data_IF_456557894191
#
_entry.id   IF_456557894191
#
_cell.length_a   1.000
_cell.length_b   1.000
_cell.length_c   1.000
_cell.angle_alpha   90.00
_cell.angle_beta   90.00
_cell.angle_gamma   90.00
#
_symmetry.space_group_name_H-M   'P 1'
#
loop_
_entity.id
_entity.type
_entity.pdbx_description
1 polymer ?
#
# COMPACT_ATOMS: atom_id res chain seq x y z
N UNK A 1 2.39 14.19 34.88
CA UNK A 1 2.11 13.12 34.53
C UNK A 1 1.59 13.56 33.22
N UNK A 2 2.70 13.43 32.06
CA UNK A 2 2.28 13.55 30.76
C UNK A 2 1.58 12.61 29.96
N UNK A 3 0.20 12.80 29.88
CA UNK A 3 -0.39 11.55 29.08
C UNK A 3 0.07 11.37 27.67
N UNK A 4 0.53 9.89 28.23
CA UNK A 4 0.78 9.46 26.34
C UNK A 4 -0.17 9.73 25.29
N UNK A 5 0.13 10.65 24.32
CA UNK A 5 -1.29 10.71 23.49
C UNK A 5 -1.07 9.17 22.43
N UNK A 6 -2.55 9.05 22.68
CA UNK A 6 -2.40 7.74 22.30
C UNK A 6 -2.91 7.52 21.05
N UNK A 7 -1.77 6.82 20.29
CA UNK A 7 -1.56 7.26 19.07
C UNK A 7 -2.73 6.47 18.03
N UNK A 8 -3.55 7.27 17.34
CA UNK A 8 -4.82 6.39 16.81
C UNK A 8 -3.74 5.23 15.74
N UNK A 9 -4.91 4.22 15.43
CA UNK A 9 -4.03 3.99 14.21
C UNK A 9 -4.63 3.85 13.30
N UNK A 10 -3.77 4.15 12.04
CA UNK A 10 -3.50 5.12 10.63
C UNK A 10 -3.82 3.94 10.02
N UNK A 11 -5.00 3.99 8.60
CA UNK A 11 -5.35 2.98 7.65
C UNK A 11 -5.49 3.84 6.36
N UNK A 12 -4.18 3.75 5.39
CA UNK A 12 -4.21 4.38 4.68
C UNK A 12 -4.75 3.71 3.22
N UNK A 13 -6.03 3.85 2.58
CA UNK A 13 -6.48 3.38 1.56
C UNK A 13 -6.19 3.78 0.00
N UNK A 14 -5.59 2.97 -1.07
CA UNK A 14 -5.52 3.14 -2.01
C UNK A 14 -6.97 3.58 -2.74
N UNK A 15 -6.76 4.57 -3.07
CA UNK A 15 -7.70 5.16 -4.39
C UNK A 15 -8.10 5.69 -5.57
N UNK A 16 -8.89 5.46 -6.28
CA UNK A 16 -9.31 5.95 -7.93
C UNK A 16 -10.75 6.21 -7.81
N UNK A 17 -10.74 7.14 -8.60
CA UNK A 17 -12.14 7.89 -8.68
C UNK A 17 -13.10 6.74 -9.51
N UNK A 18 -12.51 5.97 -10.43
CA UNK A 18 -13.43 4.30 -10.73
C UNK A 18 -13.94 3.54 -9.81
N UNK A 19 -13.29 3.34 -8.86
CA UNK A 19 -13.38 2.63 -7.78
C UNK A 19 -13.88 3.52 -6.44
N UNK A 20 -15.18 4.44 -6.30
CA UNK A 20 -15.13 5.47 -5.51
C UNK A 20 -16.22 4.36 -4.41
N UNK A 21 -16.92 3.94 -5.42
CA UNK A 21 -17.91 3.18 -4.59
C UNK A 21 -17.40 1.97 -3.62
N UNK A 22 -16.14 1.26 -4.03
CA UNK A 22 -15.30 0.21 -3.44
C UNK A 22 -14.93 0.89 -1.89
N UNK A 23 -14.02 1.83 -2.26
CA UNK A 23 -13.52 3.09 -1.16
C UNK A 23 -14.18 3.02 -0.33
N UNK A 24 -15.89 3.53 -0.35
CA UNK A 24 -17.22 3.86 0.47
C UNK A 24 -17.08 2.91 1.31
N UNK A 25 -17.15 1.63 0.61
CA UNK A 25 -17.79 0.19 1.42
C UNK A 25 -16.83 0.06 2.29
N UNK A 26 -15.51 0.09 1.72
CA UNK A 26 -14.35 -0.55 3.04
C UNK A 26 -14.24 0.17 3.94
N UNK A 27 -14.33 1.39 3.56
CA UNK A 27 -14.34 2.71 4.82
C UNK A 27 -15.53 2.88 5.74
N UNK A 28 -16.60 2.36 5.32
CA UNK A 28 -17.78 2.03 6.06
C UNK A 28 -17.70 1.10 6.73
N UNK A 29 -17.08 -0.56 6.40
CA UNK A 29 -16.48 -1.71 7.19
C UNK A 29 -15.85 -1.13 8.11
N UNK A 30 -14.49 -0.57 7.86
CA UNK A 30 -13.51 -0.07 8.70
C UNK A 30 -14.54 0.42 9.79
N UNK A 31 -14.81 1.51 9.95
CA UNK A 31 -15.56 2.50 11.06
C UNK A 31 -16.41 1.96 11.86
N UNK A 32 -17.29 0.72 10.89
CA UNK A 32 -18.32 -0.05 11.56
C UNK A 32 -18.03 -0.88 12.54
N UNK A 33 -17.14 -1.34 12.69
CA UNK A 33 -16.30 -2.58 13.50
C UNK A 33 -15.35 -2.63 14.35
N UNK A 34 -14.61 -1.19 13.57
CA UNK A 34 -13.37 -1.13 14.96
C UNK A 34 -13.83 -0.76 16.47
N UNK A 35 -13.62 -1.30 17.02
CA UNK A 35 -13.67 -0.79 18.78
C UNK A 35 -13.30 0.54 19.38
N UNK A 36 -11.97 0.80 18.59
CA UNK A 36 -11.02 1.71 18.91
C UNK A 36 -11.08 2.60 18.14
N UNK A 37 -11.16 4.19 18.13
CA UNK A 37 -11.10 4.88 17.07
C UNK A 37 -9.92 4.53 16.15
N UNK A 38 -9.73 4.94 14.65
CA UNK A 38 -8.82 4.49 13.51
C UNK A 38 -9.16 5.71 12.93
N UNK A 39 -8.09 6.05 12.10
CA UNK A 39 -8.17 7.36 11.15
C UNK A 39 -7.70 6.65 9.84
N UNK A 40 -8.79 6.64 8.89
CA UNK A 40 -8.98 5.90 7.46
C UNK A 40 -8.20 7.19 6.63
N UNK A 41 -7.75 7.21 5.64
CA UNK A 41 -6.77 8.20 4.98
C UNK A 41 -6.80 7.82 3.41
N UNK A 42 -7.83 7.86 2.63
CA UNK A 42 -7.50 7.85 1.08
C UNK A 42 -6.27 8.34 0.30
N UNK A 43 -5.60 7.60 -0.33
CA UNK A 43 -4.30 7.95 -1.07
C UNK A 43 -5.06 8.60 -2.14
N UNK A 44 -4.96 9.94 -2.58
CA UNK A 44 -5.81 10.36 -3.48
C UNK A 44 -4.52 10.75 -4.37
N UNK A 45 -4.24 10.31 -5.55
CA UNK A 45 -3.05 11.01 -6.37
C UNK A 45 -3.07 12.33 -6.46
N UNK A 46 -4.32 13.03 -6.88
CA UNK A 46 -3.89 14.64 -7.48
C UNK A 46 -3.70 15.31 -5.78
N UNK A 47 -4.09 14.49 -4.50
CA UNK A 47 -3.33 15.17 -3.52
C UNK A 47 -2.25 15.29 -3.27
N UNK A 48 -1.47 13.73 -3.22
CA UNK A 48 -0.16 13.64 -3.34
C UNK A 48 0.34 14.44 -4.09
N UNK A 49 0.11 15.04 -5.50
CA UNK A 49 0.86 15.38 -6.56
C UNK A 49 1.13 16.57 -5.88
N UNK A 50 -0.31 17.62 -5.64
CA UNK A 50 0.06 18.85 -4.75
C UNK A 50 0.39 18.98 -3.63
N UNK A 51 0.61 18.21 -2.89
CA UNK A 51 1.93 17.96 -1.89
C UNK A 51 3.27 17.76 -2.40
N UNK A 52 3.29 17.81 -3.26
CA UNK A 52 4.53 17.53 -4.55
C UNK A 52 5.77 16.23 -3.68
N UNK A 53 5.42 15.60 -3.29
CA UNK A 53 5.69 14.09 -2.80
C UNK A 53 5.67 12.96 -3.97
N UNK A 54 3.97 12.96 -4.95
CA UNK A 54 4.08 12.11 -6.00
C UNK A 54 4.51 12.77 -7.11
N UNK A 55 5.48 12.56 -7.84
CA UNK A 55 5.86 13.12 -9.01
C UNK A 55 5.61 12.11 -10.57
N UNK A 56 5.49 10.80 -10.11
CA UNK A 56 6.00 9.88 -11.40
C UNK A 56 4.45 10.12 -12.77
N UNK A 57 5.18 10.00 -13.84
CA UNK A 57 4.44 10.14 -15.07
C UNK A 57 3.98 8.94 -15.82
N UNK A 58 3.48 8.88 -16.01
CA UNK A 58 2.66 8.18 -16.88
C UNK A 58 1.41 8.46 -18.11
N UNK A 59 1.78 7.96 -18.72
CA UNK A 59 1.58 7.93 -20.50
C UNK A 59 0.26 7.22 -20.66
N UNK A 60 -0.56 7.70 -21.26
CA UNK A 60 -2.24 6.90 -22.10
C UNK A 60 -1.48 6.61 -23.33
N UNK A 61 -1.81 4.91 -23.32
CA UNK A 61 -1.58 4.31 -24.79
C UNK A 61 -2.95 3.55 -25.08
N UNK A 62 -4.00 3.70 -26.05
CA UNK A 62 -4.98 2.85 -26.06
C UNK A 62 -5.81 2.49 -25.04
N UNK A 63 -5.81 3.62 -24.26
CA UNK A 63 -6.85 3.81 -22.76
C UNK A 63 -6.10 2.75 -21.61
N UNK A 64 -4.90 2.23 -21.96
CA UNK A 64 -3.74 1.91 -20.64
C UNK A 64 -2.85 2.76 -20.26
N UNK A 65 -2.95 3.08 -18.97
CA UNK A 65 -1.93 3.82 -18.57
C UNK A 65 -0.27 2.42 -18.25
N UNK A 66 0.55 3.23 -18.83
CA UNK A 66 2.17 3.08 -19.07
C UNK A 66 2.99 3.81 -18.12
N UNK A 67 3.70 3.24 -16.85
CA UNK A 67 4.91 4.27 -16.49
C UNK A 67 5.93 4.44 -16.98
N UNK A 68 6.24 5.78 -17.02
CA UNK A 68 7.31 6.69 -17.71
C UNK A 68 9.01 5.59 -17.18
N UNK A 69 8.88 5.26 -15.92
CA UNK A 69 10.24 5.16 -15.60
C UNK A 69 10.70 3.51 -15.79
N UNK A 70 9.51 2.23 -16.05
CA UNK A 70 10.02 0.75 -16.73
C UNK A 70 9.00 0.65 -18.05
N UNK A 71 8.40 1.94 -18.59
CA UNK A 71 7.62 1.27 -19.55
C UNK A 71 6.65 0.48 -19.51
N UNK A 72 5.86 -0.17 -18.39
CA UNK A 72 5.44 -1.28 -17.85
C UNK A 72 4.07 -0.51 -17.57
N UNK A 73 2.66 -1.24 -18.24
CA UNK A 73 1.45 -1.50 -17.98
C UNK A 73 1.04 -1.33 -16.39
N UNK A 74 0.24 -0.36 -16.04
CA UNK A 74 -0.21 -0.48 -14.85
C UNK A 74 -1.69 0.09 -14.89
N UNK A 75 -2.71 -0.44 -13.86
CA UNK A 75 -4.45 -0.52 -13.41
C UNK A 75 -4.91 0.81 -12.97
N UNK A 76 -3.95 0.58 -11.44
CA UNK A 76 -4.85 1.78 -10.62
C UNK A 76 -4.31 3.33 -10.54
N UNK A 77 -4.68 3.92 -10.03
CA UNK A 77 -4.15 5.54 -9.61
C UNK A 77 -2.97 4.86 -8.31
N UNK A 78 -3.31 3.93 -7.79
CA UNK A 78 -2.61 3.82 -6.42
C UNK A 78 -1.55 2.63 -6.53
N UNK A 79 -1.06 2.36 -7.96
CA UNK A 79 -0.30 1.11 -8.02
C UNK A 79 0.82 1.65 -7.73
N UNK A 80 1.49 2.72 -7.50
CA UNK A 80 3.01 3.27 -6.99
C UNK A 80 2.97 4.01 -5.69
N UNK A 81 1.77 4.67 -6.07
CA UNK A 81 1.38 5.43 -4.25
C UNK A 81 1.26 5.01 -2.97
N UNK A 82 0.80 3.70 -2.95
CA UNK A 82 0.92 2.58 -1.59
C UNK A 82 2.32 2.70 -1.17
N UNK A 83 3.47 2.67 -1.48
CA UNK A 83 4.62 2.54 -1.01
C UNK A 83 5.12 4.33 -0.41
N UNK A 84 4.45 5.43 -0.51
CA UNK A 84 3.92 6.75 0.12
C UNK A 84 4.00 6.38 1.59
N UNK A 85 3.21 5.18 2.27
CA UNK A 85 3.08 4.80 3.72
C UNK A 85 3.40 5.38 5.01
N UNK A 86 4.92 4.85 4.69
CA UNK A 86 5.77 6.24 5.57
C UNK A 86 5.94 7.08 5.53
N UNK A 87 6.01 7.74 4.40
CA UNK A 87 6.30 8.84 4.25
C UNK A 87 5.29 9.70 4.77
N UNK A 88 3.87 8.97 4.20
CA UNK A 88 2.87 9.96 4.88
C UNK A 88 2.55 10.00 6.41
N UNK A 89 3.08 8.61 6.74
CA UNK A 89 2.95 8.65 8.15
C UNK A 89 4.55 9.01 9.39
N UNK A 90 4.78 9.50 8.69
CA UNK A 90 6.15 10.68 8.76
C UNK A 90 7.31 9.52 9.49
N UNK A 91 7.39 8.39 9.43
CA UNK A 91 8.04 7.74 9.39
C UNK A 91 8.21 6.77 10.73
N UNK A 92 6.67 7.00 11.16
CA UNK A 92 6.86 7.21 13.20
C UNK A 92 5.49 5.78 12.77
N UNK A 93 5.84 4.97 14.09
CA UNK A 93 4.71 4.19 14.39
C UNK A 93 4.21 2.84 13.43
N UNK A 94 3.15 2.20 13.53
CA UNK A 94 2.57 1.58 12.72
C UNK A 94 1.07 2.25 11.44
N UNK A 95 1.56 2.09 10.39
CA UNK A 95 0.58 2.23 9.54
C UNK A 95 -0.04 1.30 8.35
N UNK A 96 -1.50 0.68 8.58
CA UNK A 96 -1.94 -0.33 7.27
C UNK A 96 -2.07 0.44 6.22
N UNK A 97 -1.98 0.01 4.80
CA UNK A 97 -2.41 0.42 3.93
C UNK A 97 -3.12 -0.88 3.01
N UNK A 98 -4.67 -0.32 2.18
CA UNK A 98 -5.02 -1.66 1.84
C UNK A 98 -5.49 -1.33 0.46
N UNK A 99 -5.76 -2.01 -0.57
CA UNK A 99 -6.37 -1.67 -1.56
C UNK A 99 -7.68 -1.34 -1.19
N UNK A 100 -8.64 -0.44 -2.09
CA UNK A 100 -10.33 0.05 -1.66
C UNK A 100 -11.05 -1.50 -2.42
N UNK A 101 -10.64 -2.31 -2.74
CA UNK A 101 -11.68 -3.70 -3.23
C UNK A 101 -11.65 -4.73 -2.21
N UNK A 102 -11.73 -4.40 -0.48
CA UNK A 102 -11.62 -5.28 0.56
C UNK A 102 -12.74 -5.13 1.06
N UNK A 103 -13.61 -5.72 2.18
CA UNK A 103 -14.00 -5.95 3.03
C UNK A 103 -13.84 -6.42 4.38
N UNK A 104 -13.67 -5.77 5.11
CA UNK A 104 -13.30 -6.06 6.81
C UNK A 104 -14.49 -6.46 7.57
N UNK A 105 -14.49 -7.64 7.93
CA UNK A 105 -14.70 -8.47 8.59
C UNK A 105 -14.29 -8.66 10.39
N UNK A 106 -13.76 -8.31 11.21
CA UNK A 106 -12.79 -8.43 12.00
C UNK A 106 -12.43 -6.95 12.42
N UNK A 107 -12.44 -6.36 13.38
CA UNK A 107 -11.41 -5.50 13.96
C UNK A 107 -10.31 -5.20 13.52
N UNK A 108 -9.85 -3.97 12.62
CA UNK A 108 -8.41 -3.87 11.99
C UNK A 108 -7.68 -3.77 13.42
N UNK A 109 -7.83 -3.29 14.74
CA UNK A 109 -6.81 -3.06 15.86
C UNK A 109 -6.66 -4.33 16.52
N UNK A 110 -7.11 -5.36 15.93
CA UNK A 110 -6.69 -6.76 16.15
C UNK A 110 -5.43 -6.75 15.19
N UNK A 111 -4.98 -6.53 14.23
CA UNK A 111 -4.14 -6.54 13.38
C UNK A 111 -3.07 -5.62 13.91
N UNK A 112 -3.18 -4.32 14.20
CA UNK A 112 -2.37 -3.62 14.49
C UNK A 112 -1.72 -4.39 16.09
N UNK A 113 -2.83 -4.70 16.81
CA UNK A 113 -2.09 -5.25 18.12
C UNK A 113 -1.21 -6.41 17.80
N UNK A 114 -1.03 -7.19 16.84
CA UNK A 114 -0.93 -8.44 16.44
C UNK A 114 0.65 -8.04 16.06
N UNK A 115 0.73 -6.85 15.42
CA UNK A 115 2.67 -6.70 14.45
C UNK A 115 2.98 -5.92 15.82
N UNK A 116 2.29 -4.80 16.80
CA UNK A 116 3.16 -3.61 17.45
C UNK A 116 4.63 -4.32 18.25
N UNK A 117 4.57 -5.37 18.35
CA UNK A 117 5.81 -5.80 19.43
C UNK A 117 6.55 -6.72 18.68
N UNK A 118 6.82 -6.69 17.06
CA UNK A 118 7.25 -7.63 16.18
C UNK A 118 8.57 -6.51 15.47
N UNK A 119 9.36 -7.31 15.06
CA UNK A 119 10.68 -6.65 14.77
C UNK A 119 10.49 -6.49 13.23
N UNK A 120 9.34 -7.06 12.36
CA UNK A 120 9.59 -6.99 10.98
C UNK A 120 9.17 -5.58 10.44
N UNK A 121 9.94 -5.08 9.22
CA UNK A 121 9.54 -3.88 8.49
C UNK A 121 7.95 -3.76 7.58
N UNK A 122 7.87 -4.46 7.55
CA UNK A 122 6.95 -4.99 6.87
C UNK A 122 5.70 -6.23 7.10
N UNK A 123 4.71 -6.60 7.26
CA UNK A 123 3.72 -7.72 7.12
C UNK A 123 2.66 -7.74 5.35
N UNK A 124 2.21 -9.01 5.47
CA UNK A 124 1.47 -8.70 4.16
C UNK A 124 1.15 -10.29 4.06
N UNK A 125 -0.07 -10.04 3.24
CA UNK A 125 -0.76 -11.79 3.36
C UNK A 125 0.20 -12.09 1.80
N UNK A 126 0.80 -13.27 2.47
CA UNK A 126 1.95 -14.15 1.64
C UNK A 126 0.85 -15.22 0.69
N UNK A 127 0.87 -14.85 -0.26
CA UNK A 127 -0.38 -15.31 -1.49
C UNK A 127 0.68 -16.52 -1.67
N UNK A 128 0.62 -17.69 -1.72
CA UNK A 128 1.38 -19.00 -2.93
C UNK A 128 0.87 -18.60 -4.42
N UNK A 129 1.23 -17.64 -5.14
CA UNK A 129 1.60 -17.26 -6.55
C UNK A 129 2.14 -17.76 -7.77
N UNK A 130 2.01 -18.82 -8.41
CA UNK A 130 2.14 -19.11 -9.87
C UNK A 130 1.94 -18.33 -10.74
N UNK A 131 3.06 -17.82 -11.46
CA UNK A 131 2.55 -16.57 -11.78
C UNK A 131 2.16 -16.90 -13.69
N UNK A 132 0.55 -17.17 -13.60
CA UNK A 132 0.27 -17.94 -15.52
C UNK A 132 0.47 -16.88 -16.30
N UNK A 133 0.84 -16.56 -17.29
CA UNK A 133 0.85 -16.15 -18.29
C UNK A 133 -0.93 -15.68 -18.58
N UNK A 134 -1.58 -14.35 -18.72
CA UNK A 134 -2.33 -14.26 -18.87
C UNK A 134 -3.51 -13.11 -19.01
N UNK A 135 -4.36 -12.77 -20.14
CA UNK A 135 -5.29 -11.75 -20.09
C UNK A 135 -5.96 -11.61 -18.91
N UNK A 136 -6.12 -10.14 -17.91
CA UNK A 136 -7.01 -10.03 -16.98
C UNK A 136 -8.56 -10.37 -17.69
N UNK A 137 -9.70 -9.82 -17.15
CA UNK A 137 -11.03 -10.05 -17.44
C UNK A 137 -11.32 -8.77 -17.96
N UNK A 138 -10.38 -7.27 -17.97
CA UNK A 138 -10.91 -6.43 -18.56
C UNK A 138 -9.89 -6.28 -19.90
N UNK A 139 -9.34 -7.36 -20.56
CA UNK A 139 -8.23 -7.61 -21.49
C UNK A 139 -7.35 -7.05 -21.42
N UNK A 140 -7.09 -6.72 -20.27
CA UNK A 140 -5.41 -6.01 -19.81
C UNK A 140 -4.32 -7.17 -19.75
N UNK A 141 -2.94 -6.91 -20.50
CA UNK A 141 -2.29 -8.02 -20.45
C UNK A 141 -1.61 -7.90 -18.94
N UNK A 142 -1.47 -9.08 -18.34
CA UNK A 142 -0.85 -9.78 -16.76
C UNK A 142 0.56 -9.89 -16.28
N UNK A 143 1.20 -8.64 -16.48
CA UNK A 143 2.93 -9.20 -15.95
C UNK A 143 2.97 -10.48 -14.85
N UNK A 144 3.79 -11.64 -15.22
CA UNK A 144 4.15 -12.36 -13.80
C UNK A 144 5.34 -11.59 -13.76
N UNK A 145 5.11 -11.65 -11.97
CA UNK A 145 6.24 -11.01 -11.04
C UNK A 145 6.15 -12.12 -9.80
N UNK A 146 7.71 -11.88 -9.08
CA UNK A 146 7.65 -12.48 -7.90
C UNK A 146 6.71 -11.88 -6.66
N UNK A 147 5.94 -12.64 -6.00
CA UNK A 147 5.14 -11.54 -4.97
C UNK A 147 3.79 -10.85 -5.35
N UNK A 148 3.19 -11.17 -6.62
CA UNK A 148 2.47 -10.98 -7.12
C UNK A 148 1.08 -10.63 -6.12
N UNK A 149 0.34 -9.85 -5.66
CA UNK A 149 -0.50 -9.24 -5.22
C UNK A 149 -0.34 -9.24 -3.65
N UNK A 150 1.03 -9.35 -3.30
CA UNK A 150 1.27 -8.95 -1.58
C UNK A 150 1.41 -7.54 -1.24
N UNK A 151 1.50 -6.78 -1.96
CA UNK A 151 1.20 -5.06 -2.02
C UNK A 151 -0.38 -4.36 -2.07
N UNK A 152 -1.52 -5.44 -1.76
CA UNK A 152 -2.69 -5.39 -1.81
C UNK A 152 -2.61 -4.89 -0.01
N UNK A 153 -2.33 -5.63 0.78
CA UNK A 153 -2.30 -4.98 2.01
C UNK A 153 -1.03 -5.30 2.73
N UNK A 154 -0.59 -4.31 3.32
CA UNK A 154 0.50 -4.37 3.80
C UNK A 154 0.67 -3.35 5.21
N UNK A 155 0.80 -3.97 6.37
CA UNK A 155 1.17 -3.35 7.78
C UNK A 155 2.86 -2.94 7.82
N UNK A 156 2.67 -1.32 8.08
CA UNK A 156 4.57 -0.98 7.87
C UNK A 156 4.39 -0.69 9.28
N UNK A 157 6.00 -0.89 9.81
CA UNK A 157 6.61 -0.12 10.94
C UNK A 157 7.22 0.46 10.61
N UNK A 158 6.57 1.73 10.21
CA UNK A 158 6.98 3.01 9.58
C UNK A 158 8.32 3.59 10.14
N UNK A 159 8.06 3.53 11.62
CA UNK A 159 9.90 3.75 12.23
C UNK A 159 10.67 2.61 11.94
N UNK A 160 10.63 1.99 11.42
CA UNK A 160 11.70 1.00 11.03
C UNK A 160 12.99 1.10 10.25
N UNK A 161 13.99 1.51 10.84
CA UNK A 161 14.93 2.01 9.67
C UNK A 161 15.14 1.43 7.98
N UNK A 162 14.50 0.56 7.61
CA UNK A 162 14.74 0.22 6.74
C UNK A 162 13.58 0.86 5.74
N UNK A 163 12.64 1.04 6.07
CA UNK A 163 11.71 1.81 5.87
C UNK A 163 11.89 3.31 5.25
N UNK A 164 12.42 4.02 5.96
CA UNK A 164 13.53 5.29 5.65
C UNK A 164 13.71 5.11 4.10
N UNK A 165 13.84 4.06 3.30
CA UNK A 165 14.60 3.87 1.95
C UNK A 165 13.34 3.77 1.11
N UNK A 166 11.87 4.43 1.88
CA UNK A 166 10.95 4.47 0.84
C UNK A 166 10.41 5.97 0.93
N UNK A 167 11.55 6.80 0.57
CA UNK A 167 11.25 8.15 0.36
C UNK A 167 10.46 8.33 -0.90
N UNK A 168 9.85 9.61 -1.03
CA UNK A 168 9.08 10.03 -1.60
C UNK A 168 9.84 9.64 -3.26
N UNK A 169 10.90 10.25 -3.34
CA UNK A 169 11.89 10.31 -4.13
C UNK A 169 12.20 8.65 -5.44
N UNK A 170 12.39 7.58 -3.81
CA UNK A 170 12.41 6.43 -4.09
C UNK A 170 11.43 5.90 -4.89
N UNK A 171 10.24 6.18 -4.70
CA UNK A 171 8.85 5.90 -4.55
C UNK A 171 8.39 6.89 -6.36
N UNK A 172 9.07 7.44 -6.75
CA UNK A 172 9.02 8.81 -8.10
C UNK A 172 9.74 7.86 -8.70
N UNK A 173 11.24 7.10 -8.45
CA UNK A 173 11.80 7.14 -9.44
C UNK A 173 12.38 5.45 -9.09
N UNK A 174 12.18 4.48 -8.56
CA UNK A 174 12.78 3.21 -8.90
C UNK A 174 11.54 2.75 -9.82
N UNK A 175 11.80 1.27 -10.26
CA UNK A 175 10.64 0.53 -11.20
C UNK A 175 9.71 0.16 -10.41
N UNK A 176 8.62 -0.04 -11.14
CA UNK A 176 7.61 -1.00 -10.52
C UNK A 176 7.98 -1.96 -9.94
N UNK A 177 8.38 -2.80 -10.95
CA UNK A 177 9.01 -4.43 -10.22
C UNK A 177 9.61 -3.88 -8.80
N UNK A 178 10.37 -2.82 -8.73
CA UNK A 178 11.23 -2.71 -7.45
C UNK A 178 10.73 -2.99 -6.35
N UNK A 179 9.57 -1.82 -7.05
CA UNK A 179 8.97 -1.09 -5.41
C UNK A 179 7.55 -2.88 -5.18
N UNK A 180 7.11 -3.65 -6.12
CA UNK A 180 6.31 -4.49 -6.06
C UNK A 180 6.72 -5.97 -5.44
N UNK A 181 8.33 -6.09 -5.69
CA UNK A 181 8.88 -6.91 -4.99
C UNK A 181 9.62 -7.06 -3.40
N UNK A 182 9.44 -5.16 -3.23
CA UNK A 182 9.79 -5.26 -2.03
C UNK A 182 11.26 -4.79 -1.56
N UNK A 183 12.00 -4.19 -2.73
CA UNK A 183 13.16 -4.55 -3.01
C UNK A 183 14.25 -3.64 -2.41
N UNK A 184 13.57 -2.70 -1.39
CA UNK A 184 14.10 -1.89 -0.63
C UNK A 184 14.61 -2.50 0.51
N UNK A 185 13.74 -3.74 0.74
CA UNK A 185 14.36 -4.60 2.01
C UNK A 185 15.61 -5.61 2.08
N UNK A 186 16.22 -5.36 2.85
CA UNK A 186 17.60 -6.09 2.51
C UNK A 186 18.03 -7.96 2.16
N UNK A 187 16.94 -8.45 3.65
CA UNK A 187 16.77 -9.58 2.89
C UNK A 187 15.26 -10.23 3.00
N UNK A 188 14.94 -10.22 1.76
CA UNK A 188 13.45 -10.38 1.05
C UNK A 188 12.61 -11.12 1.51
N UNK A 189 12.73 -12.32 2.12
CA UNK A 189 11.60 -13.11 2.87
C UNK A 189 12.34 -13.13 4.55
N UNK A 190 13.32 -13.09 5.15
CA UNK A 190 12.98 -12.51 7.23
C UNK A 190 12.58 -11.91 7.30
N UNK A 191 12.54 -10.51 6.12
CA UNK A 191 12.01 -9.03 6.46
C UNK A 191 10.71 -8.85 6.26
N UNK A 192 9.83 -10.21 6.15
CA UNK A 192 8.77 -9.59 5.51
C UNK A 192 7.65 -10.86 6.71
N UNK A 193 6.77 -10.02 7.50
CA UNK A 193 5.83 -11.06 8.19
C UNK A 193 4.82 -11.35 7.84
N UNK A 194 4.21 -12.28 8.13
CA UNK A 194 2.90 -13.30 7.30
C UNK A 194 1.57 -12.69 8.53
N UNK A 195 0.58 -11.65 7.67
CA UNK A 195 -0.89 -11.67 8.42
C UNK A 195 -1.61 -12.71 7.70
#
# INVERSE_FOLDING_TARGET
>A
MRREKQMVNTVYIGYDEKEDTAYEVLKFSLERIATKPIRVVPIKKNLVERMGIYTRKSNMIHGQQYDEIDGKPFSTEFSFSRFLVPALNMYQGYALYMDCDMYIRADINELFELCKDSYYPLWCVKHKYEPKKGIKMDGKEQQPYPRKNWSSLMMFNCGHEVNEKLTPEAVNTKSGRRLHTFQWLPDKEADIGTI
#
